data_IF_000529206535
#
_entry.id   IF_000529206535
#
_cell.length_a   1.000
_cell.length_b   1.000
_cell.length_c   1.000
_cell.angle_alpha   90.00
_cell.angle_beta   90.00
_cell.angle_gamma   90.00
#
_symmetry.space_group_name_H-M   'P 1'
#
loop_
_entity.id
_entity.type
_entity.pdbx_description
1 polymer ?
#
# COMPACT_ATOMS: atom_id res chain seq x y z
N UNK A 1 26.49 15.82 4.21
CA UNK A 1 26.57 16.44 5.35
C UNK A 1 26.92 16.10 6.70
N UNK A 2 27.29 17.04 7.38
CA UNK A 2 27.76 17.14 8.77
C UNK A 2 26.89 16.85 10.09
N UNK A 3 27.26 16.07 11.08
CA UNK A 3 25.93 16.19 11.89
C UNK A 3 25.43 17.30 12.49
N UNK A 4 26.35 18.14 12.64
CA UNK A 4 25.78 19.81 12.56
C UNK A 4 24.99 20.25 12.07
N UNK A 5 25.38 20.15 10.78
CA UNK A 5 24.27 20.65 9.86
C UNK A 5 23.46 19.75 9.97
N UNK A 6 22.95 18.53 9.94
CA UNK A 6 21.89 18.26 9.89
C UNK A 6 20.70 18.19 11.36
N UNK A 7 21.13 18.47 12.27
CA UNK A 7 21.21 19.02 13.51
C UNK A 7 20.44 20.84 13.57
N UNK A 8 21.46 21.55 12.82
CA UNK A 8 20.67 22.84 12.39
C UNK A 8 19.49 22.43 11.58
N UNK A 9 19.38 21.65 10.26
CA UNK A 9 18.48 22.09 9.46
C UNK A 9 17.21 21.35 10.21
N UNK A 10 17.40 20.02 11.24
CA UNK A 10 16.01 19.93 11.79
C UNK A 10 15.85 20.68 13.10
N UNK A 11 16.55 21.56 13.89
CA UNK A 11 16.09 22.63 14.64
C UNK A 11 15.34 23.43 13.90
N UNK A 12 15.66 23.98 12.83
CA UNK A 12 15.27 25.10 12.16
C UNK A 12 13.92 24.40 11.31
N UNK A 13 13.79 23.56 11.32
CA UNK A 13 12.45 22.56 10.86
C UNK A 13 11.54 23.03 11.42
N UNK A 14 12.08 22.43 12.96
CA UNK A 14 11.36 21.83 14.25
C UNK A 14 10.30 23.53 14.94
N UNK A 15 11.49 24.32 14.48
CA UNK A 15 11.56 26.03 15.05
C UNK A 15 10.40 26.52 14.21
N UNK A 16 10.10 26.09 13.10
CA UNK A 16 9.24 26.75 11.63
C UNK A 16 8.19 25.98 11.98
N UNK A 17 8.24 24.19 11.68
CA UNK A 17 6.56 23.78 12.13
C UNK A 17 6.02 23.45 13.07
N UNK A 18 7.06 23.44 14.38
CA UNK A 18 6.07 22.90 15.80
C UNK A 18 5.07 24.16 16.38
N UNK A 19 5.20 25.32 16.21
CA UNK A 19 4.47 26.46 16.53
C UNK A 19 3.23 26.12 15.60
N UNK A 20 3.29 25.85 14.41
CA UNK A 20 1.90 25.83 13.31
C UNK A 20 0.90 24.44 14.23
N UNK A 21 1.60 23.28 14.06
CA UNK A 21 1.65 22.15 14.96
C UNK A 21 0.79 21.91 16.21
N UNK A 22 1.22 22.99 16.98
CA UNK A 22 1.34 23.33 18.69
C UNK A 22 -0.71 23.85 18.54
N UNK A 23 -0.31 24.71 17.78
CA UNK A 23 -1.66 25.80 17.47
C UNK A 23 -2.64 25.13 16.99
N UNK A 24 -2.68 24.23 15.88
CA UNK A 24 -3.39 23.27 15.80
C UNK A 24 -3.97 22.13 17.03
N UNK A 25 -3.25 21.56 17.13
CA UNK A 25 -3.24 20.86 18.04
C UNK A 25 -4.21 21.21 19.54
N UNK A 26 -3.64 22.31 19.69
CA UNK A 26 -4.08 23.02 21.08
C UNK A 26 -5.77 23.54 20.57
N UNK A 27 -6.61 24.03 18.97
CA UNK A 27 -7.15 24.58 18.80
C UNK A 27 -7.88 23.06 18.70
N UNK A 28 -7.73 22.22 18.72
CA UNK A 28 -8.64 20.93 18.69
C UNK A 28 -9.87 21.04 19.41
N UNK A 29 -11.20 20.89 19.29
CA UNK A 29 -12.06 20.39 19.94
C UNK A 29 -11.95 19.45 21.03
N UNK A 30 -12.01 19.51 22.20
CA UNK A 30 -12.37 18.75 23.58
C UNK A 30 -13.11 17.44 23.06
N UNK A 31 -12.90 16.31 23.67
CA UNK A 31 -13.55 15.21 23.45
C UNK A 31 -15.23 15.39 23.64
N UNK A 32 -15.67 14.82 22.87
CA UNK A 32 -17.01 15.41 22.95
C UNK A 32 -17.75 16.87 22.79
N UNK A 33 -16.83 17.17 21.86
CA UNK A 33 -17.36 18.47 21.34
C UNK A 33 -18.40 17.89 19.72
N UNK A 34 -19.09 18.90 19.66
CA UNK A 34 -20.25 18.60 18.48
C UNK A 34 -19.44 18.15 17.16
N UNK A 35 -20.18 17.39 17.02
CA UNK A 35 -19.78 17.07 15.07
C UNK A 35 -20.09 18.03 14.73
N UNK A 36 -19.04 18.91 13.27
CA UNK A 36 -19.83 19.47 12.48
C UNK A 36 -21.28 19.33 11.89
N UNK A 37 -21.73 20.51 11.75
CA UNK A 37 -22.98 20.47 10.82
C UNK A 37 -22.71 19.16 9.19
N UNK A 38 -21.52 19.48 8.53
CA UNK A 38 -21.41 18.64 7.30
C UNK A 38 -21.04 17.28 8.04
N UNK A 39 -20.00 17.18 9.13
CA UNK A 39 -20.06 15.40 9.67
C UNK A 39 -21.19 15.06 9.88
N UNK A 40 -22.10 15.62 10.67
CA UNK A 40 -23.73 15.36 10.60
C UNK A 40 -24.59 15.02 9.09
N UNK A 41 -24.32 15.75 8.71
CA UNK A 41 -25.11 15.61 7.28
C UNK A 41 -24.60 14.46 6.15
N UNK A 42 -23.59 14.60 6.43
CA UNK A 42 -22.65 12.90 5.92
C UNK A 42 -23.23 11.89 6.78
N UNK A 43 -23.25 11.85 7.72
CA UNK A 43 -23.67 10.73 8.58
C UNK A 43 -25.08 10.47 8.25
N UNK A 44 -26.39 11.75 8.59
CA UNK A 44 -27.42 11.86 8.01
C UNK A 44 -27.95 11.03 6.61
N UNK A 45 -27.55 11.02 5.72
CA UNK A 45 -27.65 11.36 4.32
C UNK A 45 -26.90 10.21 3.89
N UNK A 46 -25.68 10.23 3.73
CA UNK A 46 -24.84 9.18 2.60
C UNK A 46 -25.63 7.40 2.97
N UNK A 47 -25.40 6.42 4.16
CA UNK A 47 -26.17 5.49 4.57
C UNK A 47 -27.38 4.99 3.01
N UNK A 48 -28.48 5.95 3.24
CA UNK A 48 -29.56 6.03 2.04
C UNK A 48 -29.00 6.26 0.52
N UNK A 49 -27.94 7.45 1.04
CA UNK A 49 -27.63 7.95 -0.61
C UNK A 49 -26.62 7.35 -1.71
N UNK A 50 -25.72 6.26 -0.82
CA UNK A 50 -24.84 5.53 -1.76
C UNK A 50 -24.77 3.98 -1.03
N UNK A 51 -26.46 3.65 0.05
CA UNK A 51 -26.44 2.26 0.34
C UNK A 51 -25.64 1.67 0.76
N UNK A 52 -24.40 2.33 1.48
CA UNK A 52 -22.92 1.73 2.49
C UNK A 52 -23.45 1.65 4.06
N UNK A 53 -22.77 0.86 4.57
CA UNK A 53 -22.67 1.60 6.03
C UNK A 53 -21.47 1.16 6.49
N UNK A 54 -20.18 1.65 6.03
CA UNK A 54 -19.13 1.74 5.97
C UNK A 54 -19.19 3.49 5.90
N UNK A 55 -19.05 4.36 6.75
CA UNK A 55 -18.68 5.67 6.52
C UNK A 55 -17.43 5.92 6.02
N UNK A 56 -16.41 5.67 6.91
CA UNK A 56 -15.09 5.37 6.28
C UNK A 56 -14.96 5.89 4.81
N UNK A 57 -15.33 4.24 4.21
CA UNK A 57 -15.26 4.36 3.08
C UNK A 57 -16.33 5.43 2.14
N UNK A 58 -17.32 5.69 3.07
CA UNK A 58 -17.83 6.67 2.12
C UNK A 58 -17.63 8.24 1.99
N UNK A 59 -16.47 8.44 2.47
CA UNK A 59 -16.15 9.94 2.83
C UNK A 59 -14.89 9.46 1.66
N UNK A 60 -14.23 8.33 2.21
CA UNK A 60 -13.05 8.08 1.31
C UNK A 60 -12.94 7.90 -0.42
N UNK A 61 -14.16 7.27 -0.64
CA UNK A 61 -14.34 7.21 -1.76
C UNK A 61 -15.45 7.53 -3.05
N UNK A 62 -16.03 8.16 -1.53
CA UNK A 62 -17.02 9.41 -2.68
C UNK A 62 -17.04 10.76 -2.63
N UNK A 63 -17.35 11.03 -1.03
CA UNK A 63 -16.96 12.48 -0.62
C UNK A 63 -15.95 12.90 -1.19
N UNK A 64 -15.19 12.65 -0.45
CA UNK A 64 -13.32 13.16 -0.88
C UNK A 64 -12.26 12.12 -1.74
N UNK A 65 -13.41 11.55 -2.69
CA UNK A 65 -12.36 10.14 -3.48
C UNK A 65 -11.41 11.20 -3.99
N UNK A 66 -11.06 12.34 -4.47
CA UNK A 66 -10.29 13.17 -5.08
C UNK A 66 -8.79 13.18 -3.76
N UNK A 67 -9.01 13.45 -2.78
CA UNK A 67 -7.93 12.90 -1.83
C UNK A 67 -7.46 11.35 -1.58
N UNK A 68 -8.25 10.66 -1.86
CA UNK A 68 -7.66 9.23 -1.87
C UNK A 68 -7.26 8.91 -3.02
N UNK A 69 -7.40 9.46 -4.23
CA UNK A 69 -6.48 9.37 -5.67
C UNK A 69 -5.55 9.93 -5.38
N UNK A 70 -4.95 10.90 -4.55
CA UNK A 70 -4.09 11.94 -4.25
C UNK A 70 -3.08 11.22 -3.26
N UNK A 71 -3.49 10.22 -2.43
CA UNK A 71 -2.66 9.02 -1.31
C UNK A 71 -2.37 7.75 -2.45
N UNK A 72 -3.18 7.37 -3.05
CA UNK A 72 -3.12 6.56 -3.91
C UNK A 72 -1.86 6.98 -4.77
N UNK A 73 -1.24 8.08 -5.62
CA UNK A 73 -0.26 8.87 -6.63
C UNK A 73 0.74 9.34 -5.15
N UNK A 74 0.62 9.33 -4.44
CA UNK A 74 1.40 9.51 -3.37
C UNK A 74 2.70 8.20 -3.20
N UNK A 75 1.74 7.14 -2.83
CA UNK A 75 2.20 5.39 -2.80
C UNK A 75 2.76 5.04 -3.93
N UNK A 76 2.17 5.25 -4.65
CA UNK A 76 2.57 4.84 -6.62
C UNK A 76 4.49 5.64 -6.55
N UNK A 77 4.01 7.23 -6.41
CA UNK A 77 5.67 7.71 -6.61
C UNK A 77 6.42 7.20 -5.70
N UNK A 78 6.25 6.81 -4.66
CA UNK A 78 6.98 6.57 -3.33
C UNK A 78 7.59 5.15 -3.51
N UNK A 79 6.85 3.96 -4.01
CA UNK A 79 7.25 2.95 -4.24
C UNK A 79 8.15 2.89 -5.50
N UNK A 80 7.74 3.78 -6.68
CA UNK A 80 8.24 4.17 -8.15
C UNK A 80 9.46 4.45 -7.67
N UNK A 81 9.57 5.76 -6.71
CA UNK A 81 10.96 6.39 -6.59
C UNK A 81 11.89 5.19 -6.14
N UNK A 82 11.46 4.65 -4.76
CA UNK A 82 12.48 3.99 -4.15
C UNK A 82 12.73 2.48 -4.84
N UNK A 83 11.96 1.55 -5.72
CA UNK A 83 12.21 1.20 -7.05
C UNK A 83 13.54 1.44 -7.82
N UNK A 84 13.59 2.28 -8.32
CA UNK A 84 14.36 3.42 -9.33
C UNK A 84 15.41 3.52 -8.66
N UNK A 85 15.42 4.19 -7.30
CA UNK A 85 16.58 4.21 -6.12
C UNK A 85 17.44 2.84 -5.98
N UNK A 86 16.53 1.92 -5.33
CA UNK A 86 17.39 0.43 -5.31
C UNK A 86 17.56 0.20 -6.85
N UNK A 87 17.29 0.07 -7.80
CA UNK A 87 17.81 -0.89 -9.04
C UNK A 87 18.83 0.31 -9.52
N UNK A 88 18.99 1.47 -8.74
CA UNK A 88 20.21 1.92 -9.91
C UNK A 88 21.27 1.77 -8.67
N UNK A 89 21.04 1.45 -7.47
CA UNK A 89 22.66 1.04 -6.58
C UNK A 89 23.06 -0.53 -7.08
N UNK A 90 22.40 -1.11 -7.92
CA UNK A 90 22.45 -2.23 -8.31
C UNK A 90 23.22 -2.40 -9.79
N UNK A 91 24.41 -3.07 -9.73
CA UNK A 91 25.15 -3.65 -11.04
C UNK A 91 23.60 -4.71 -12.01
N UNK A 92 23.69 -5.08 -12.86
CA UNK A 92 22.37 -5.58 -13.41
C UNK A 92 22.66 -7.13 -13.22
N UNK A 93 23.22 -7.12 -11.72
CA UNK A 93 23.22 -8.83 -11.33
C UNK A 93 22.50 -9.56 -10.55
N UNK A 94 21.88 -10.43 -11.51
CA UNK A 94 20.44 -11.35 -10.32
C UNK A 94 20.98 -12.21 -9.80
N UNK A 95 22.30 -12.52 -9.27
CA UNK A 95 22.63 -13.57 -8.50
C UNK A 95 21.74 -14.32 -7.30
N UNK A 96 21.22 -15.30 -7.68
CA UNK A 96 19.98 -15.94 -6.18
C UNK A 96 20.37 -16.16 -4.97
N UNK A 97 21.72 -15.71 -4.99
CA UNK A 97 22.52 -15.99 -2.86
C UNK A 97 22.39 -15.09 -2.88
N UNK A 98 21.63 -15.12 -1.14
CA UNK A 98 21.65 -13.82 -0.17
C UNK A 98 23.32 -13.72 -0.12
N UNK A 99 23.43 -12.40 0.57
CA UNK A 99 24.76 -11.84 1.04
C UNK A 99 25.01 -12.53 2.29
N UNK A 100 26.15 -13.12 2.11
CA UNK A 100 27.17 -13.88 3.02
C UNK A 100 27.88 -13.30 4.31
N UNK A 101 27.33 -13.04 5.27
CA UNK A 101 28.38 -12.62 6.42
C UNK A 101 29.59 -13.40 6.43
N UNK A 102 30.80 -13.40 6.11
CA UNK A 102 31.39 -14.42 7.02
C UNK A 102 31.54 -14.70 8.14
N UNK A 103 31.45 -16.05 8.51
CA UNK A 103 31.52 -16.74 9.94
C UNK A 103 29.64 -16.71 10.54
N UNK A 104 28.75 -16.59 9.56
CA UNK A 104 27.49 -16.76 9.75
C UNK A 104 26.76 -17.92 9.28
N UNK A 105 26.47 -19.27 9.69
CA UNK A 105 25.95 -20.31 9.13
C UNK A 105 24.41 -19.98 8.62
N UNK A 106 24.33 -20.05 7.67
CA UNK A 106 22.59 -20.15 7.14
C UNK A 106 22.08 -21.47 7.92
N UNK A 107 21.28 -20.61 8.86
CA UNK A 107 19.92 -22.06 9.35
C UNK A 107 18.97 -22.07 9.14
N UNK A 108 19.28 -23.57 8.42
CA UNK A 108 17.90 -24.04 7.51
C UNK A 108 17.10 -23.73 8.82
N UNK A 109 15.65 -23.30 8.24
CA UNK A 109 14.38 -23.15 8.63
C UNK A 109 13.41 -24.55 8.97
N UNK A 110 13.15 -24.55 10.31
CA UNK A 110 12.52 -25.49 10.56
C UNK A 110 11.25 -26.22 10.05
N UNK A 111 10.92 -26.95 9.62
CA UNK A 111 9.92 -27.47 9.27
C UNK A 111 8.38 -27.22 9.56
N UNK A 112 8.46 -26.86 11.19
CA UNK A 112 7.32 -26.41 12.13
C UNK A 112 7.17 -24.58 11.47
N UNK A 113 7.96 -23.60 11.42
CA UNK A 113 8.18 -22.86 11.21
C UNK A 113 7.35 -22.70 9.28
N UNK A 114 8.15 -23.27 8.48
CA UNK A 114 7.43 -23.34 7.17
C UNK A 114 5.90 -23.70 7.45
N UNK A 115 5.54 -24.47 8.00
CA UNK A 115 3.92 -24.98 8.06
C UNK A 115 3.25 -24.07 8.34
N UNK A 116 3.87 -23.48 9.52
CA UNK A 116 3.14 -22.35 10.40
C UNK A 116 3.34 -21.03 9.95
N UNK A 117 3.96 -20.72 8.62
CA UNK A 117 3.91 -19.15 7.72
C UNK A 117 3.24 -20.24 6.46
N UNK A 118 3.43 -21.16 6.10
CA UNK A 118 2.08 -21.48 4.91
C UNK A 118 0.75 -21.24 5.85
N UNK A 119 0.31 -21.91 6.64
CA UNK A 119 -1.14 -21.93 7.45
C UNK A 119 -1.78 -19.93 7.72
N UNK A 120 -0.19 -19.87 8.19
CA UNK A 120 -0.79 -18.27 8.14
C UNK A 120 -1.28 -17.07 7.28
N UNK A 121 0.37 -17.32 6.36
CA UNK A 121 0.10 -16.75 4.84
C UNK A 121 -1.65 -17.11 4.95
N UNK A 122 -1.80 -18.41 4.06
CA UNK A 122 -3.18 -18.64 3.67
C UNK A 122 -4.46 -18.07 4.33
N UNK A 123 -4.25 -17.81 6.02
CA UNK A 123 -5.71 -17.57 6.51
C UNK A 123 -5.34 -16.06 6.69
N UNK A 124 -4.13 -15.19 5.97
CA UNK A 124 -4.13 -13.92 5.95
C UNK A 124 -4.01 -12.98 4.58
N UNK A 125 -3.62 -14.07 3.61
CA UNK A 125 -4.65 -13.57 2.46
C UNK A 125 -5.80 -13.77 2.19
N UNK A 126 -6.92 -15.10 2.68
CA UNK A 126 -8.02 -15.00 2.96
C UNK A 126 -8.58 -13.73 4.00
N UNK A 127 -8.34 -12.99 5.12
CA UNK A 127 -8.79 -12.15 5.72
C UNK A 127 -8.20 -11.06 4.84
N UNK A 128 -7.64 -10.47 4.11
CA UNK A 128 -7.05 -9.57 3.41
C UNK A 128 -8.13 -9.29 2.21
N UNK A 129 -8.57 -10.66 1.31
CA UNK A 129 -9.30 -10.40 0.34
C UNK A 129 -11.29 -10.26 0.90
N UNK A 130 -11.19 -10.79 2.47
CA UNK A 130 -12.67 -10.52 2.85
C UNK A 130 -12.51 -8.93 3.52
N UNK A 131 -11.51 -8.62 3.64
CA UNK A 131 -11.90 -6.61 4.24
C UNK A 131 -11.46 -6.35 3.15
N UNK A 132 -10.85 -6.17 1.97
CA UNK A 132 -11.21 -5.71 0.54
C UNK A 132 -13.04 -5.86 -0.09
N UNK A 133 -13.73 -6.89 -0.36
CA UNK A 133 -14.82 -7.30 -0.57
C UNK A 133 -15.99 -6.70 0.57
N UNK A 134 -15.96 -6.65 1.83
CA UNK A 134 -16.69 -6.14 2.48
C UNK A 134 -16.50 -4.83 3.18
N UNK A 135 -15.64 -4.11 2.24
CA UNK A 135 -15.06 -2.54 2.41
C UNK A 135 -15.98 -1.33 2.14
N UNK A 136 -17.74 -1.80 1.89
CA UNK A 136 -18.56 -0.95 1.94
C UNK A 136 -19.18 -1.40 3.04
N UNK A 137 -19.73 -2.17 3.94
CA UNK A 137 -19.92 -2.73 4.95
C UNK A 137 -19.06 -2.70 6.20
N UNK A 138 -18.21 -2.90 6.23
CA UNK A 138 -17.33 -3.39 7.22
C UNK A 138 -16.37 -2.76 7.51
N UNK A 139 -15.82 -1.90 8.67
CA UNK A 139 -14.67 -1.55 8.81
C UNK A 139 -13.19 -1.94 8.11
N UNK A 140 -13.01 -1.23 7.15
CA UNK A 140 -11.61 -1.79 6.40
C UNK A 140 -11.35 -1.05 5.07
N UNK A 141 -11.37 -1.93 4.10
CA UNK A 141 -11.59 -1.13 2.69
C UNK A 141 -10.35 -2.01 1.84
N UNK A 142 -9.98 -1.17 0.32
CA UNK A 142 -8.75 -1.39 -0.31
C UNK A 142 -7.49 -1.74 0.61
N UNK A 143 -7.49 -0.32 1.02
CA UNK A 143 -5.68 -0.07 1.54
C UNK A 143 -5.67 -0.89 2.59
N UNK A 144 -6.55 -1.41 3.63
CA UNK A 144 -5.89 -2.13 4.29
C UNK A 144 -6.18 -3.20 4.20
N UNK A 145 -6.88 -3.94 3.53
CA UNK A 145 -7.03 -5.42 2.20
C UNK A 145 -5.95 -5.62 1.68
N UNK A 146 -5.24 -4.17 0.71
CA UNK A 146 -3.96 -4.86 0.42
C UNK A 146 -2.72 -4.55 1.21
N UNK A 147 -2.56 -4.24 2.10
CA UNK A 147 -1.71 -4.47 3.22
C UNK A 147 -1.61 -5.49 3.83
N UNK A 148 -2.91 -6.47 3.94
CA UNK A 148 -2.83 -7.64 4.81
C UNK A 148 -2.47 -8.51 3.35
N UNK A 149 -3.25 -8.65 2.76
CA UNK A 149 -2.33 -9.32 1.49
C UNK A 149 -0.80 -9.59 1.19
N UNK A 150 -0.13 -8.35 1.05
CA UNK A 150 1.12 -8.46 1.21
C UNK A 150 2.03 -9.08 2.38
N UNK A 151 1.05 -8.83 3.23
CA UNK A 151 1.86 -9.20 4.53
C UNK A 151 1.61 -10.58 4.29
N UNK A 152 0.62 -11.39 3.49
CA UNK A 152 0.64 -12.70 3.61
C UNK A 152 1.96 -13.62 2.66
N UNK A 153 2.00 -12.39 1.58
CA UNK A 153 3.43 -12.96 1.03
C UNK A 153 4.71 -12.80 1.25
N UNK A 154 4.81 -11.61 2.54
CA UNK A 154 5.58 -12.02 3.26
C UNK A 154 5.99 -13.13 4.03
N UNK A 155 4.85 -13.48 4.78
CA UNK A 155 4.77 -14.59 5.43
C UNK A 155 5.29 -15.86 4.49
N UNK A 156 4.58 -15.76 3.30
CA UNK A 156 5.19 -17.47 2.20
C UNK A 156 7.27 -16.95 2.13
N UNK A 157 7.22 -16.16 1.91
CA UNK A 157 8.60 -15.36 1.95
C UNK A 157 9.41 -16.40 2.83
N UNK A 158 9.03 -15.95 4.34
CA UNK A 158 9.52 -15.65 5.69
C UNK A 158 10.03 -17.61 5.68
N UNK A 159 8.75 -18.45 5.27
CA UNK A 159 8.45 -19.92 5.45
C UNK A 159 9.46 -20.39 4.28
N UNK A 160 8.87 -20.31 3.00
CA UNK A 160 9.88 -21.39 1.98
C UNK A 160 10.97 -20.66 1.37
N UNK A 161 11.64 -19.35 1.95
CA UNK A 161 12.53 -18.49 1.39
C UNK A 161 12.57 -17.84 0.25
N UNK A 162 13.71 -17.67 -0.45
CA UNK A 162 13.44 -16.49 -1.53
C UNK A 162 13.05 -16.85 -3.01
N UNK A 163 13.90 -18.30 -2.61
CA UNK A 163 13.68 -18.92 -4.47
C UNK A 163 12.10 -19.36 -4.80
N UNK A 164 11.29 -19.87 -4.00
CA UNK A 164 10.25 -20.40 -4.12
C UNK A 164 9.37 -18.99 -3.85
N UNK A 165 9.60 -18.15 -3.36
CA UNK A 165 8.96 -16.91 -3.31
C UNK A 165 9.04 -16.35 -4.37
N UNK A 166 10.07 -16.15 -5.14
CA UNK A 166 10.66 -15.30 -6.34
C UNK A 166 9.27 -16.12 -6.93
N UNK A 167 9.71 -17.06 -7.45
CA UNK A 167 8.56 -18.15 -8.12
C UNK A 167 7.50 -17.84 -8.15
N UNK A 168 6.88 -17.29 -6.68
CA UNK A 168 4.92 -17.80 -6.75
C UNK A 168 5.02 -15.62 -7.19
N UNK A 169 6.11 -14.93 -6.89
CA UNK A 169 6.03 -13.38 -6.55
C UNK A 169 6.61 -13.21 -7.89
N UNK A 170 6.21 -12.44 -8.76
CA UNK A 170 6.80 -12.17 -9.80
C UNK A 170 6.98 -10.48 -9.85
N UNK A 171 7.89 -10.09 -10.11
CA UNK A 171 7.89 -8.68 -10.17
C UNK A 171 6.78 -7.76 -11.40
N UNK A 172 7.36 -8.08 -12.40
CA UNK A 172 5.76 -8.05 -13.40
C UNK A 172 4.33 -7.49 -12.85
N UNK A 173 4.02 -8.50 -12.52
CA UNK A 173 2.70 -9.09 -11.87
C UNK A 173 2.18 -8.17 -11.22
N UNK A 174 3.15 -7.99 -10.25
CA UNK A 174 3.00 -6.78 -8.84
C UNK A 174 3.13 -5.55 -9.22
N UNK A 175 4.37 -5.10 -10.41
CA UNK A 175 3.76 -3.86 -11.16
C UNK A 175 2.68 -3.50 -12.03
N UNK A 176 2.28 -4.46 -12.43
CA UNK A 176 1.08 -4.42 -13.26
C UNK A 176 -0.74 -4.52 -11.98
N UNK A 177 -0.24 -5.08 -10.93
CA UNK A 177 -1.23 -4.78 -9.84
C UNK A 177 -1.58 -3.27 -9.27
N UNK A 178 -0.28 -3.05 -9.33
CA UNK A 178 0.48 -1.51 -8.92
C UNK A 178 -0.33 -0.37 -9.72
N UNK A 179 0.57 -0.62 -10.68
CA UNK A 179 0.53 0.28 -11.81
C UNK A 179 -1.57 0.39 -12.50
N UNK A 180 -1.57 -1.00 -12.76
CA UNK A 180 -3.62 -1.39 -12.93
C UNK A 180 -4.60 -0.60 -11.77
N UNK A 181 -3.70 -0.64 -10.85
CA UNK A 181 -4.87 -0.36 -9.66
C UNK A 181 -5.19 1.44 -9.79
N UNK A 182 -3.84 1.80 -9.92
CA UNK A 182 -3.73 3.12 -10.33
C UNK A 182 -4.44 3.80 -11.19
N UNK A 183 -4.30 2.78 -12.52
CA UNK A 183 -4.67 3.48 -13.43
C UNK A 183 -6.36 3.27 -13.73
N UNK A 184 -6.75 1.97 -12.99
CA UNK A 184 -8.00 1.86 -12.60
C UNK A 184 -8.58 3.04 -12.03
N UNK A 185 -8.38 3.37 -10.99
CA UNK A 185 -8.60 4.76 -9.95
C UNK A 185 -8.78 6.01 -10.77
N UNK A 186 -7.56 6.19 -11.83
CA UNK A 186 -8.03 7.22 -13.04
C UNK A 186 -8.54 7.09 -13.64
N UNK A 187 -9.07 5.95 -14.35
CA UNK A 187 -10.19 5.67 -15.02
C UNK A 187 -11.44 5.85 -14.90
N UNK A 188 -11.68 5.33 -13.26
CA UNK A 188 -13.22 5.83 -12.26
C UNK A 188 -13.40 7.29 -12.08
N UNK A 189 -12.33 7.78 -11.98
CA UNK A 189 -12.34 9.44 -11.96
C UNK A 189 -12.76 10.26 -13.40
N UNK A 190 -12.13 9.90 -14.21
CA UNK A 190 -12.52 10.58 -15.34
C UNK A 190 -13.65 9.94 -16.52
N UNK A 191 -13.74 8.82 -16.04
CA UNK A 191 -14.92 8.46 -16.83
C UNK A 191 -16.26 8.53 -16.66
N UNK A 192 -16.99 9.65 -15.44
CA UNK A 192 -17.63 10.49 -14.90
C UNK A 192 -17.59 12.10 -15.45
N UNK A 193 -16.40 12.58 -15.98
CA UNK A 193 -15.81 13.60 -16.48
C UNK A 193 -16.26 13.60 -17.89
N UNK A 194 -15.53 12.58 -18.55
CA UNK A 194 -15.95 12.68 -19.62
C UNK A 194 -17.45 13.02 -20.57
N UNK A 195 -18.36 12.29 -19.07
CA UNK A 195 -19.88 12.16 -19.14
C UNK A 195 -20.40 13.46 -18.97
N UNK A 196 -19.19 15.01 -18.86
CA UNK A 196 -20.16 15.77 -18.33
C UNK A 196 -20.75 16.09 -17.12
N UNK A 197 -20.14 15.27 -16.34
CA UNK A 197 -20.35 14.84 -14.43
C UNK A 197 -18.88 15.05 -13.79
N UNK A 198 -19.29 15.57 -12.66
CA UNK A 198 -18.37 15.40 -11.73
C UNK A 198 -17.68 14.47 -11.57
N UNK A 199 -16.19 14.47 -11.46
CA UNK A 199 -14.88 13.64 -11.09
C UNK A 199 -15.47 12.90 -10.50
N UNK A 200 -15.35 11.00 -9.89
CA UNK A 200 -15.92 10.12 -9.36
C UNK A 200 -17.79 10.40 -8.64
N UNK A 201 -18.37 10.71 -9.43
CA UNK A 201 -19.76 10.81 -9.50
C UNK A 201 -20.20 8.97 -9.93
N UNK A 202 -20.69 8.83 -8.92
CA UNK A 202 -21.71 7.21 -9.20
C UNK A 202 -22.49 7.21 -10.65
N UNK A 203 -21.58 5.93 -11.59
CA UNK A 203 -22.74 5.83 -12.78
C UNK A 203 -22.88 4.48 -12.53
N UNK A 204 -22.74 3.85 -11.42
CA UNK A 204 -22.97 2.67 -11.46
C UNK A 204 -24.32 2.07 -10.48
N UNK A 205 -25.15 0.90 -10.73
CA UNK A 205 -26.00 0.49 -9.73
C UNK A 205 -25.40 0.88 -8.14
N UNK A 206 -26.63 1.36 -7.52
CA UNK A 206 -25.63 1.07 -5.93
C UNK A 206 -25.85 -0.04 -5.12
N UNK A 207 -26.57 -0.91 -5.90
CA UNK A 207 -27.10 -2.33 -4.94
C UNK A 207 -28.05 -1.77 -4.06
N UNK A 208 -27.96 -2.79 -3.16
CA UNK A 208 -28.98 -3.17 -2.10
C UNK A 208 -28.37 -2.45 -0.72
N UNK A 209 -28.79 -2.20 0.26
CA UNK A 209 -27.55 -1.49 1.34
C UNK A 209 -27.71 -2.81 2.11
N UNK A 210 -26.13 -2.68 2.70
CA UNK A 210 -25.63 -4.13 3.61
C UNK A 210 -25.23 -5.32 2.54
N UNK A 211 -25.46 -5.32 1.85
CA UNK A 211 -25.04 -6.25 0.31
C UNK A 211 -23.66 -6.29 0.30
N UNK A 212 -23.09 -6.75 -0.59
CA UNK A 212 -21.64 -7.10 -0.76
C UNK A 212 -21.13 -6.22 -1.70
N UNK A 213 -22.23 -6.24 -2.76
CA UNK A 213 -22.56 -5.27 -4.19
C UNK A 213 -22.90 -3.98 -3.84
N UNK A 214 -22.87 -3.76 -3.00
CA UNK A 214 -23.56 -1.91 -2.63
C UNK A 214 -22.48 -1.05 -2.74
N UNK A 215 -23.05 0.24 -2.71
CA UNK A 215 -21.91 1.40 -3.01
C UNK A 215 -21.77 1.55 -4.38
N UNK A 216 -21.94 1.33 -5.46
CA UNK A 216 -21.16 1.52 -7.04
C UNK A 216 -20.52 1.31 -7.08
N UNK A 217 -19.66 2.57 -8.24
CA UNK A 217 -18.52 3.32 -8.10
C UNK A 217 -17.81 2.68 -7.15
N UNK A 218 -17.87 2.96 -5.79
CA UNK A 218 -16.62 2.90 -5.09
C UNK A 218 -16.60 1.62 -4.49
N UNK A 219 -16.76 0.49 -4.92
CA UNK A 219 -16.37 -1.03 -5.07
C UNK A 219 -15.23 -0.81 -5.74
N UNK A 220 -15.40 0.09 -7.14
CA UNK A 220 -14.49 -0.05 -8.06
C UNK A 220 -13.42 0.68 -7.58
N UNK A 221 -13.10 1.66 -6.94
CA UNK A 221 -12.79 2.19 -6.64
C UNK A 221 -11.66 1.55 -5.63
N UNK A 222 -12.85 1.18 -4.49
CA UNK A 222 -11.77 -0.16 -3.64
C UNK A 222 -11.06 -1.00 -4.13
N UNK A 223 -11.37 -1.62 -5.14
CA UNK A 223 -10.73 -2.95 -5.96
C UNK A 223 -9.64 -2.35 -6.18
N UNK A 224 -9.36 -1.17 -6.99
CA UNK A 224 -8.30 -0.40 -7.24
C UNK A 224 -6.96 0.01 -6.39
N UNK A 225 -7.81 0.33 -5.34
CA UNK A 225 -7.02 0.91 -4.41
C UNK A 225 -6.15 -0.53 -3.75
N UNK A 226 -6.96 -1.67 -4.10
CA UNK A 226 -6.82 -3.04 -3.01
C UNK A 226 -5.51 -3.61 -4.20
N UNK A 227 -6.17 -3.76 -5.34
CA UNK A 227 -4.84 -4.20 -6.32
C UNK A 227 -3.72 -3.12 -6.19
N UNK A 228 -3.28 -1.72 -6.11
CA UNK A 228 -2.51 -0.97 -6.15
C UNK A 228 -1.81 -1.13 -4.89
N UNK A 229 -2.00 -0.90 -4.02
CA UNK A 229 -1.80 -1.04 -2.68
C UNK A 229 -1.29 -2.63 -2.57
N UNK A 230 -1.50 -4.33 -3.02
CA UNK A 230 -1.07 -5.13 -2.84
C UNK A 230 0.70 -5.03 -3.80
N UNK A 231 0.02 -4.01 -4.84
CA UNK A 231 1.05 -4.15 -5.78
C UNK A 231 2.57 -3.47 -5.13
N UNK A 232 2.25 -2.32 -4.47
CA UNK A 232 3.02 -1.27 -4.09
C UNK A 232 3.64 -2.11 -3.43
N UNK A 233 3.26 -2.84 -1.78
CA UNK A 233 3.97 -3.38 -0.64
C UNK A 233 4.55 -4.04 -1.10
N UNK A 234 4.50 -5.52 -2.01
CA UNK A 234 4.88 -6.45 -2.94
C UNK A 234 5.81 -6.04 -3.80
N UNK A 235 6.09 -5.09 -4.65
CA UNK A 235 7.53 -4.54 -5.19
C UNK A 235 8.17 -4.24 -4.26
N UNK A 236 7.96 -3.41 -3.24
CA UNK A 236 9.00 -2.64 -1.98
C UNK A 236 9.54 -3.95 -1.55
N UNK A 237 8.82 -4.75 -1.02
CA UNK A 237 9.05 -6.18 -0.74
C UNK A 237 10.26 -6.59 -1.20
N UNK A 238 10.10 -7.26 -2.62
CA UNK A 238 10.92 -7.33 -3.29
C UNK A 238 12.08 -6.86 -3.62
N UNK A 239 12.15 -5.52 -3.78
CA UNK A 239 13.25 -4.44 -3.95
C UNK A 239 14.09 -4.69 -2.68
N UNK A 240 13.75 -4.61 -1.82
CA UNK A 240 14.55 -4.91 -0.04
C UNK A 240 15.17 -6.36 -0.10
N UNK A 241 14.49 -6.90 -0.78
CA UNK A 241 14.89 -8.45 -0.39
C UNK A 241 15.98 -8.53 -1.76
N UNK A 242 15.95 -8.20 -2.71
CA UNK A 242 16.67 -8.40 -3.94
C UNK A 242 17.97 -7.32 -3.17
N UNK A 243 17.88 -6.27 -2.69
CA UNK A 243 19.10 -5.27 -2.04
C UNK A 243 19.72 -5.97 -1.33
N UNK A 244 19.29 -7.25 -0.62
CA UNK A 244 20.32 -7.91 0.49
C UNK A 244 21.04 -8.94 0.33
N UNK A 245 21.07 -8.82 -1.79
CA UNK A 245 21.95 -10.33 -2.56
C UNK A 245 22.74 -9.96 -2.53
N UNK A 246 24.18 -10.88 -2.62
CA UNK A 246 25.21 -10.73 -2.96
C UNK A 246 25.57 -10.83 -4.75
N UNK A 247 25.78 -9.40 -4.74
CA UNK A 247 26.14 -9.21 -6.24
C UNK A 247 26.99 -10.54 -6.64
N UNK A 248 26.81 -10.77 -8.49
CA UNK A 248 27.33 -11.97 -8.80
C UNK A 248 28.98 -11.85 -8.88
N UNK A 249 29.53 -12.75 -8.82
CA UNK A 249 31.04 -12.93 -8.68
C UNK A 249 31.94 -12.97 -10.34
N UNK A 250 30.98 -11.97 -11.35
CA UNK A 250 31.62 -12.55 -12.50
C UNK A 250 31.81 -10.92 -12.78
N UNK A 251 31.51 -9.67 -11.71
CA UNK A 251 32.22 -8.25 -12.49
C UNK A 251 32.91 -7.41 -11.65
N UNK A 252 34.21 -8.56 -11.23
CA UNK A 252 35.39 -7.97 -10.76
C UNK A 252 36.48 -8.44 -11.71
N UNK A 253 37.28 -8.52 -12.67
CA UNK A 253 38.07 -8.50 -13.38
C UNK A 253 38.91 -8.54 -12.37
N UNK A 254 39.65 -9.75 -12.29
CA UNK A 254 40.78 -10.18 -11.06
C UNK A 254 41.81 -9.22 -11.44
N UNK A 255 42.29 -8.24 -10.26
CA UNK A 255 43.75 -7.90 -10.31
C UNK A 255 44.96 -8.22 -10.10
N UNK A 256 44.65 -9.71 -11.04
CA UNK A 256 46.36 -10.61 -10.84
C UNK A 256 46.65 -9.97 -11.98
N UNK A 257 47.60 -9.01 -11.79
CA UNK A 257 49.04 -8.72 -12.36
C UNK A 257 49.57 -7.02 -12.36
N UNK A 258 50.13 -7.28 -11.35
CA UNK A 258 51.05 -6.17 -11.35
C UNK A 258 52.00 -6.08 -10.02
#
# INVERSE_FOLDING_TARGET
MSVRLRLVVLILALLALAPAVAHVALALPGFGAPISPYGQAVNALLPELRHVTNMVAAVNFDVRGIDSLGEECMLLCAVTGATVLLRGARGESGAERAGHVPGRPVIPRADATVLTCRIAATLTLLLGLSVVLHGMTTPGGGFQGGVIIASGLLLLYLGEGYAVWRALVRGPVLALLEGGGALLYVLAAALPLAMGRPALENILPLGTLKDLYSGGLMIVVNAAVALSVTGSFGLLLLEFMEETRAPDHDSVPDEEGR
#
